data_IF_921721766323
#
_entry.id   IF_921721766323
#
_cell.length_a   1.000
_cell.length_b   1.000
_cell.length_c   1.000
_cell.angle_alpha   90.00
_cell.angle_beta   90.00
_cell.angle_gamma   90.00
#
_symmetry.space_group_name_H-M   'P 1'
#
loop_
_entity.id
_entity.type
_entity.pdbx_description
1 polymer ?
#
# COMPACT_ATOMS: atom_id res chain seq x y z
N UNK A 1 26.85 -2.19 11.94
CA UNK A 1 26.40 -2.26 13.84
C UNK A 1 24.98 -2.73 12.99
N UNK A 2 24.60 -3.45 13.81
CA UNK A 2 23.42 -4.48 14.00
C UNK A 2 22.89 -4.58 12.57
N UNK A 3 23.44 -5.87 11.92
CA UNK A 3 22.30 -6.95 11.33
C UNK A 3 21.75 -7.45 12.36
N UNK A 4 19.74 -7.15 12.27
CA UNK A 4 18.93 -7.90 12.74
C UNK A 4 18.46 -9.31 12.00
N UNK A 5 19.72 -10.43 12.09
CA UNK A 5 19.14 -11.16 11.04
C UNK A 5 17.81 -11.86 11.79
N UNK A 6 17.21 -11.97 10.95
CA UNK A 6 15.61 -12.89 11.36
C UNK A 6 15.97 -13.81 10.99
N UNK A 7 16.37 -15.45 11.86
CA UNK A 7 16.84 -16.31 11.49
C UNK A 7 15.81 -17.74 10.84
N UNK A 8 16.05 -18.62 9.29
CA UNK A 8 15.02 -19.31 8.82
C UNK A 8 14.41 -20.48 10.07
N UNK A 9 13.36 -20.25 9.71
CA UNK A 9 12.29 -21.30 10.86
C UNK A 9 12.96 -23.00 10.52
N UNK A 10 14.03 -23.34 10.54
CA UNK A 10 14.01 -24.62 9.81
C UNK A 10 15.50 -25.34 10.11
N UNK A 11 16.09 -24.93 11.28
CA UNK A 11 16.72 -25.81 12.27
C UNK A 11 16.28 -26.98 12.67
N UNK A 12 15.91 -27.80 12.19
CA UNK A 12 15.03 -29.01 12.96
C UNK A 12 15.67 -29.04 14.28
N UNK A 13 15.20 -28.58 15.33
CA UNK A 13 15.16 -28.80 16.44
C UNK A 13 13.57 -29.67 16.76
N UNK A 14 14.26 -30.86 17.03
CA UNK A 14 12.62 -32.05 16.64
C UNK A 14 12.23 -32.20 18.68
N UNK A 15 12.26 -30.62 19.31
CA UNK A 15 11.77 -30.75 20.16
C UNK A 15 10.38 -30.92 20.70
N UNK A 16 9.75 -31.77 21.42
CA UNK A 16 9.12 -32.26 21.37
C UNK A 16 8.30 -31.36 22.58
N UNK A 17 7.27 -30.83 21.91
CA UNK A 17 6.51 -29.74 23.15
C UNK A 17 5.49 -30.39 23.51
N UNK A 18 5.17 -30.78 25.00
CA UNK A 18 3.71 -31.17 25.43
C UNK A 18 3.21 -30.14 25.63
N UNK A 19 1.65 -30.63 25.28
CA UNK A 19 0.96 -29.68 25.62
C UNK A 19 -0.47 -30.03 26.22
N UNK A 20 -1.19 -29.53 27.42
CA UNK A 20 -1.80 -30.21 28.50
C UNK A 20 -3.21 -29.04 28.22
N UNK A 21 -3.05 -28.93 27.26
CA UNK A 21 -4.66 -28.47 26.75
C UNK A 21 -5.80 -29.38 26.52
N UNK A 22 -6.58 -29.59 27.42
CA UNK A 22 -7.82 -30.23 27.41
C UNK A 22 -8.94 -29.98 25.86
N UNK A 23 -9.09 -28.57 25.37
CA UNK A 23 -9.83 -28.68 24.61
C UNK A 23 -9.22 -28.69 23.08
N UNK A 24 -10.17 -29.08 22.03
CA UNK A 24 -9.80 -29.49 20.81
C UNK A 24 -9.88 -27.88 20.29
N UNK A 25 -8.67 -27.67 19.65
CA UNK A 25 -8.44 -26.06 19.12
C UNK A 25 -9.06 -26.67 17.33
N UNK A 26 -10.25 -25.61 17.64
CA UNK A 26 -11.51 -25.60 16.57
C UNK A 26 -11.43 -24.57 15.54
N UNK A 27 -10.06 -23.71 15.76
CA UNK A 27 -9.70 -22.59 14.34
C UNK A 27 -8.42 -22.69 14.40
N UNK A 28 -7.95 -22.36 13.68
CA UNK A 28 -6.15 -22.00 13.42
C UNK A 28 -6.09 -20.80 13.92
N UNK A 29 -4.44 -20.62 14.02
CA UNK A 29 -4.14 -18.92 14.44
C UNK A 29 -4.18 -18.63 12.88
N UNK A 30 -4.81 -17.34 12.85
CA UNK A 30 -5.05 -16.42 11.60
C UNK A 30 -3.77 -16.10 11.11
N UNK A 31 -3.29 -15.61 9.92
CA UNK A 31 -1.89 -14.79 9.76
C UNK A 31 -2.41 -13.64 10.20
N UNK A 32 -1.04 -13.49 11.23
CA UNK A 32 -0.87 -12.58 12.46
C UNK A 32 -0.79 -10.94 11.73
N UNK A 33 -0.14 -10.49 10.08
CA UNK A 33 0.03 -9.61 9.85
C UNK A 33 -1.25 -9.68 8.87
N UNK A 34 -2.06 -10.29 8.74
CA UNK A 34 -3.51 -9.63 7.42
C UNK A 34 -3.66 -8.90 7.40
N UNK A 35 -4.11 -7.54 8.57
CA UNK A 35 -4.61 -6.57 8.50
C UNK A 35 -3.80 -5.62 8.21
N UNK A 36 -2.18 -5.42 8.32
CA UNK A 36 -1.46 -4.59 8.05
C UNK A 36 -1.67 -4.31 6.51
N UNK A 37 -1.51 -5.75 5.86
CA UNK A 37 -1.10 -6.16 4.99
C UNK A 37 -2.18 -5.93 3.83
N UNK A 38 -3.43 -6.14 3.96
CA UNK A 38 -4.55 -6.12 3.41
C UNK A 38 -5.41 -4.69 3.12
N UNK A 39 -5.39 -4.00 4.44
CA UNK A 39 -5.27 -2.49 4.65
C UNK A 39 -4.92 -1.89 3.36
N UNK A 40 -3.32 -1.97 3.70
CA UNK A 40 -2.56 -0.93 3.18
C UNK A 40 -2.72 -1.50 1.52
N UNK A 41 -3.02 -2.09 1.00
CA UNK A 41 -3.48 -2.78 -0.39
C UNK A 41 -4.57 -2.47 -0.87
N UNK A 42 -5.88 -2.34 0.11
CA UNK A 42 -6.52 -2.00 -0.33
C UNK A 42 -6.82 0.40 -0.16
N UNK A 43 -5.95 0.08 0.15
CA UNK A 43 -5.58 1.54 0.39
C UNK A 43 -5.10 2.34 -0.82
N UNK A 44 -4.52 1.33 -1.50
CA UNK A 44 -3.33 1.55 -2.78
C UNK A 44 -4.47 1.53 -3.94
N UNK A 45 -4.86 0.69 -4.13
CA UNK A 45 -5.46 -0.11 -5.41
C UNK A 45 -4.35 -0.76 -6.56
N UNK A 46 -3.35 -0.63 -6.29
CA UNK A 46 -1.77 -0.87 -7.15
C UNK A 46 -2.19 -1.97 -8.41
N UNK A 47 -2.87 -2.99 -8.13
CA UNK A 47 -2.92 -4.29 -8.75
C UNK A 47 -4.32 -4.13 -9.67
N UNK A 48 -5.26 -3.03 -9.17
CA UNK A 48 -6.95 -2.80 -9.96
C UNK A 48 -6.41 -1.36 -11.24
N UNK A 49 -6.92 -1.88 -12.15
CA UNK A 49 -7.17 -0.77 -13.34
C UNK A 49 -8.07 0.53 -12.94
N UNK A 50 -7.56 1.71 -13.66
CA UNK A 50 -7.99 2.63 -12.99
C UNK A 50 -9.26 2.68 -13.03
N UNK A 51 -9.69 2.31 -14.27
CA UNK A 51 -11.49 2.43 -14.26
C UNK A 51 -12.53 1.50 -13.71
N UNK A 52 -11.82 0.72 -12.64
CA UNK A 52 -12.28 -0.40 -12.07
C UNK A 52 -12.11 -0.05 -10.58
N UNK A 53 -11.16 0.69 -10.42
CA UNK A 53 -11.04 1.09 -8.82
C UNK A 53 -12.35 1.69 -7.92
N UNK A 54 -12.22 1.11 -6.94
CA UNK A 54 -13.47 1.30 -5.99
C UNK A 54 -13.07 2.49 -5.15
N UNK A 55 -14.20 3.48 -5.02
CA UNK A 55 -13.85 4.91 -4.66
C UNK A 55 -13.64 4.78 -3.16
N UNK A 56 -12.41 4.51 -2.78
CA UNK A 56 -11.44 4.18 -1.45
C UNK A 56 -10.29 4.43 -1.31
N UNK A 57 -9.57 4.59 -0.05
CA UNK A 57 -8.72 4.90 0.24
C UNK A 57 -8.06 6.01 -0.78
N UNK A 58 -6.68 6.38 -1.61
CA UNK A 58 -6.39 7.08 -2.26
C UNK A 58 -7.49 7.37 -3.82
N UNK A 59 -7.94 6.61 -3.80
CA UNK A 59 -8.74 7.10 -5.20
C UNK A 59 -9.84 8.31 -4.36
N UNK A 60 -10.45 7.79 -3.11
CA UNK A 60 -11.77 8.65 -2.47
C UNK A 60 -10.75 9.71 -2.07
N UNK A 61 -9.74 9.98 -1.56
CA UNK A 61 -8.76 11.17 -1.49
C UNK A 61 -8.96 11.94 -2.44
N UNK A 62 -8.29 11.70 -3.25
CA UNK A 62 -8.27 12.42 -5.05
C UNK A 62 -8.98 12.96 -5.52
N UNK A 63 -10.31 12.00 -5.74
CA UNK A 63 -11.57 12.47 -5.69
C UNK A 63 -12.69 13.32 -4.69
N UNK A 64 -12.06 13.52 -3.61
CA UNK A 64 -12.48 14.37 -2.91
C UNK A 64 -11.72 15.97 -3.32
N UNK A 65 -10.63 15.84 -3.53
CA UNK A 65 -10.21 17.27 -3.43
C UNK A 65 -10.06 17.74 -4.82
N UNK A 66 -10.56 16.84 -5.85
CA UNK A 66 -10.73 17.32 -7.32
C UNK A 66 -12.43 17.30 -7.57
N UNK A 67 -12.32 18.08 -8.72
CA UNK A 67 -11.84 19.00 -9.29
C UNK A 67 -11.20 20.33 -8.25
N UNK A 68 -10.20 20.88 -8.95
CA UNK A 68 -9.81 22.33 -8.15
C UNK A 68 -10.12 23.26 -9.73
N UNK A 69 -11.08 24.53 -8.58
CA UNK A 69 -11.76 25.21 -9.60
C UNK A 69 -10.52 26.46 -9.39
N UNK A 70 -10.58 27.50 -10.91
CA UNK A 70 -10.07 28.94 -10.18
C UNK A 70 -11.06 29.61 -9.86
N UNK A 71 -10.78 31.48 -9.06
CA UNK A 71 -11.64 31.94 -8.53
C UNK A 71 -12.89 32.45 -9.70
N UNK A 72 -12.11 32.68 -11.07
CA UNK A 72 -12.97 33.19 -12.30
C UNK A 72 -13.75 31.98 -12.67
N UNK A 73 -13.93 30.81 -12.32
CA UNK A 73 -14.24 30.05 -13.02
C UNK A 73 -14.19 30.03 -14.65
N UNK A 74 -12.67 30.22 -14.75
CA UNK A 74 -12.26 30.19 -16.33
C UNK A 74 -11.27 28.45 -16.42
N UNK A 75 -11.28 28.29 -15.42
CA UNK A 75 -10.00 27.19 -15.90
C UNK A 75 -10.60 25.92 -14.68
N UNK A 76 -10.80 24.71 -15.04
CA UNK A 76 -10.84 23.49 -13.66
C UNK A 76 -9.85 22.38 -13.99
N UNK A 77 -8.82 21.99 -13.00
CA UNK A 77 -8.29 21.04 -13.47
C UNK A 77 -8.76 19.51 -12.35
N UNK A 78 -8.80 18.47 -13.29
CA UNK A 78 -9.52 17.56 -12.90
C UNK A 78 -8.77 16.24 -12.86
N UNK A 79 -8.91 15.27 -11.71
CA UNK A 79 -8.47 14.03 -11.98
C UNK A 79 -8.80 12.92 -13.09
N UNK A 80 -7.39 12.22 -13.19
CA UNK A 80 -7.97 10.79 -14.20
C UNK A 80 -7.95 9.49 -13.56
N UNK A 81 -6.33 9.74 -13.26
CA UNK A 81 -6.23 8.44 -12.86
C UNK A 81 -4.38 8.28 -12.12
N UNK A 82 -4.00 7.88 -11.29
CA UNK A 82 -2.21 7.80 -10.82
C UNK A 82 -2.31 6.49 -10.83
N UNK A 83 -0.86 6.43 -10.78
CA UNK A 83 -0.09 4.89 -10.94
C UNK A 83 1.19 5.34 -10.23
N UNK A 84 1.87 4.10 -9.94
CA UNK A 84 2.74 4.38 -8.82
C UNK A 84 3.90 3.22 -9.69
N UNK A 85 5.00 3.98 -9.95
CA UNK A 85 6.29 2.88 -11.04
C UNK A 85 6.83 2.09 -9.51
N UNK A 86 8.22 1.16 -9.80
CA UNK A 86 8.80 1.02 -8.77
C UNK A 86 9.41 1.55 -8.02
N UNK A 87 9.78 0.94 -6.97
CA UNK A 87 11.20 1.45 -6.33
C UNK A 87 11.88 1.24 -6.90
N UNK A 88 12.27 2.85 -6.25
CA UNK A 88 14.37 3.32 -6.83
C UNK A 88 15.31 2.08 -6.53
N UNK A 89 14.69 1.79 -5.33
CA UNK A 89 15.94 0.51 -4.39
C UNK A 89 15.10 -0.34 -3.54
N UNK A 90 15.82 -1.62 -3.50
CA UNK A 90 15.26 -3.11 -2.80
C UNK A 90 15.29 -2.52 -1.53
N UNK A 91 14.56 -3.53 -0.60
CA UNK A 91 14.59 -3.46 0.90
C UNK A 91 15.77 -3.45 1.46
N UNK A 92 16.86 -4.12 1.10
CA UNK A 92 18.29 -4.08 1.42
C UNK A 92 19.55 -3.37 1.55
N UNK A 93 18.94 -2.60 0.03
CA UNK A 93 19.27 -1.60 -0.39
C UNK A 93 19.46 -0.23 0.23
N UNK A 94 18.04 -0.20 0.57
CA UNK A 94 17.25 1.52 0.94
C UNK A 94 17.61 0.84 2.94
N UNK A 95 17.67 -0.03 3.39
CA UNK A 95 18.71 -0.08 4.47
C UNK A 95 19.71 0.11 4.75
N UNK A 96 20.57 0.14 4.07
CA UNK A 96 22.11 -0.27 4.23
C UNK A 96 22.48 1.34 3.66
N UNK A 97 21.92 1.91 2.56
CA UNK A 97 21.91 3.20 2.17
C UNK A 97 21.51 4.18 3.53
N UNK A 98 20.50 4.05 4.55
CA UNK A 98 20.32 4.54 5.25
C UNK A 98 19.01 5.31 5.08
N UNK A 99 18.39 5.04 3.92
CA UNK A 99 17.20 6.05 2.84
C UNK A 99 15.58 4.77 2.97
N UNK A 100 14.25 5.71 2.85
CA UNK A 100 13.39 5.00 2.87
C UNK A 100 13.12 4.18 1.83
N UNK A 101 12.63 2.89 2.03
CA UNK A 101 11.96 2.33 0.67
C UNK A 101 10.20 2.73 0.29
N UNK A 102 10.89 3.55 -0.95
CA UNK A 102 9.43 3.94 -1.47
C UNK A 102 8.88 3.63 -3.12
N UNK A 103 8.02 3.61 -3.45
CA UNK A 103 7.22 3.68 -4.83
C UNK A 103 7.05 5.32 -5.19
N UNK A 104 7.59 5.78 -6.09
CA UNK A 104 7.04 7.52 -6.38
C UNK A 104 5.86 7.10 -6.79
N UNK A 105 5.00 7.93 -6.98
CA UNK A 105 3.35 8.21 -7.25
C UNK A 105 3.27 9.40 -8.49
N UNK A 106 2.14 8.82 -9.76
CA UNK A 106 2.09 9.66 -11.06
C UNK A 106 0.59 9.76 -10.44
N UNK A 107 0.40 11.16 -10.95
CA UNK A 107 -0.83 11.62 -11.05
C UNK A 107 -1.35 12.54 -12.25
N UNK A 108 -2.26 11.28 -13.14
CA UNK A 108 -2.70 11.94 -14.76
C UNK A 108 -4.06 12.94 -14.45
N UNK A 109 -3.76 14.34 -14.59
CA UNK A 109 -4.83 15.26 -14.30
C UNK A 109 -5.36 15.79 -15.75
N UNK A 110 -6.17 16.23 -15.87
CA UNK A 110 -6.71 17.30 -17.12
C UNK A 110 -7.12 18.83 -17.28
N UNK A 111 -6.39 19.61 -17.55
CA UNK A 111 -6.89 21.28 -17.54
C UNK A 111 -8.18 21.32 -18.34
N UNK A 112 -8.85 21.94 -18.16
CA UNK A 112 -10.16 22.16 -18.44
C UNK A 112 -9.93 23.98 -18.95
N UNK A 113 -10.50 24.54 -20.10
CA UNK A 113 -10.49 25.88 -19.92
C UNK A 113 -11.91 25.98 -20.87
N UNK A 114 -12.17 27.24 -20.03
CA UNK A 114 -13.86 27.50 -20.42
C UNK A 114 -13.71 29.07 -20.94
N UNK A 115 -14.02 29.20 -22.70
CA UNK A 115 -14.71 30.25 -23.02
C UNK A 115 -15.59 31.47 -22.56
N UNK A 116 -15.20 32.24 -22.32
CA UNK A 116 -16.57 33.34 -21.66
C UNK A 116 -16.86 34.47 -22.66
#
# INVERSE_FOLDING_TARGET
>A
MREGVIMPSSALANVMRKSYSSLKRVLEVPYLVEIQQKSFKEFLQIDVDPDKRANVGLQAALNSVFPIKDFNNTASLEFISYRFDPPKYTVDEARHKGTTYAAPMFVLTRLIIYDV
#
